data_IF_388341642074
#
_entry.id   IF_388341642074
#
_cell.length_a   1.000
_cell.length_b   1.000
_cell.length_c   1.000
_cell.angle_alpha   90.00
_cell.angle_beta   90.00
_cell.angle_gamma   90.00
#
_symmetry.space_group_name_H-M   'P 1'
#
loop_
_entity.id
_entity.type
_entity.pdbx_description
1 polymer ?
#
# COMPACT_ATOMS: atom_id res chain seq x y z
N UNK A 1 60.48 25.15 -16.60
CA UNK A 1 59.57 26.13 -16.15
C UNK A 1 57.91 25.97 -16.42
N UNK A 2 57.62 25.76 -14.95
CA UNK A 2 55.75 25.69 -15.27
C UNK A 2 54.73 25.31 -15.99
N UNK A 3 53.93 24.31 -15.76
CA UNK A 3 52.98 24.23 -14.09
C UNK A 3 52.70 23.16 -13.65
N UNK A 4 52.48 22.84 -12.38
CA UNK A 4 51.86 22.12 -11.39
C UNK A 4 50.47 23.19 -11.39
N UNK A 5 49.60 22.38 -11.23
CA UNK A 5 48.68 22.39 -10.16
C UNK A 5 47.30 21.33 -10.09
N UNK A 6 46.96 20.22 -9.58
CA UNK A 6 45.67 19.74 -9.30
C UNK A 6 44.92 21.25 -7.98
N UNK A 7 43.37 21.06 -8.77
CA UNK A 7 42.06 21.19 -8.30
C UNK A 7 41.43 21.30 -8.49
N UNK A 8 40.06 19.85 -7.95
CA UNK A 8 39.79 19.90 -7.36
C UNK A 8 38.62 20.78 -6.59
N UNK A 9 37.25 20.29 -7.15
CA UNK A 9 35.91 20.65 -6.95
C UNK A 9 35.30 21.49 -8.15
N UNK A 10 34.00 21.03 -8.68
CA UNK A 10 32.66 21.31 -8.02
C UNK A 10 31.74 19.96 -8.10
N UNK A 11 31.57 20.05 -6.83
CA UNK A 11 30.25 19.21 -6.69
C UNK A 11 29.00 19.69 -7.50
N UNK A 12 28.68 18.88 -8.33
CA UNK A 12 26.90 18.44 -8.16
C UNK A 12 27.10 17.30 -8.27
N UNK A 13 26.58 17.03 -7.08
CA UNK A 13 26.01 15.73 -6.71
C UNK A 13 24.81 16.37 -6.26
N UNK A 14 24.38 16.36 -7.57
CA UNK A 14 22.48 15.85 -7.21
C UNK A 14 22.39 14.78 -6.85
N UNK A 15 22.37 15.14 -5.44
CA UNK A 15 21.57 14.06 -4.55
C UNK A 15 19.86 13.61 -5.70
N UNK A 16 19.88 12.82 -6.61
CA UNK A 16 18.62 12.27 -6.54
C UNK A 16 18.65 11.43 -5.55
N UNK A 17 17.11 11.94 -3.98
CA UNK A 17 16.56 11.53 -3.32
C UNK A 17 15.65 10.29 -4.39
N UNK A 18 16.46 8.98 -4.48
CA UNK A 18 16.12 7.77 -4.56
C UNK A 18 14.90 7.49 -3.63
N UNK A 19 13.87 8.27 -3.20
CA UNK A 19 12.66 7.55 -2.53
C UNK A 19 13.07 6.22 -2.38
N UNK A 20 13.59 5.66 -1.77
CA UNK A 20 13.27 3.97 -1.34
C UNK A 20 11.42 3.55 -1.58
N UNK A 21 11.07 3.40 -2.04
CA UNK A 21 9.70 2.75 -2.19
C UNK A 21 9.52 1.70 -0.84
N UNK A 22 8.87 2.19 0.13
CA UNK A 22 8.71 1.59 1.31
C UNK A 22 8.09 0.50 0.96
N UNK A 23 8.41 -0.65 1.29
CA UNK A 23 8.25 -2.15 0.92
C UNK A 23 6.63 -2.69 2.32
N UNK A 24 6.45 -3.90 1.45
CA UNK A 24 5.46 -4.20 2.17
C UNK A 24 5.50 -4.52 3.39
N UNK A 25 7.04 -5.41 3.52
CA UNK A 25 6.76 -6.25 4.90
C UNK A 25 7.64 -4.97 5.85
N UNK A 26 8.03 -3.94 5.38
CA UNK A 26 8.23 -2.41 6.10
C UNK A 26 6.95 -2.01 7.24
N UNK A 27 5.89 -2.26 6.41
CA UNK A 27 4.57 -1.43 6.76
C UNK A 27 3.75 -2.44 8.00
N UNK A 28 4.10 -3.78 7.42
CA UNK A 28 3.57 -4.47 8.12
C UNK A 28 4.25 -5.36 9.53
N UNK A 29 5.28 -5.22 9.47
CA UNK A 29 6.88 -5.23 10.55
C UNK A 29 5.96 -4.11 11.46
N UNK A 30 5.31 -3.26 11.22
CA UNK A 30 5.47 -1.90 11.92
C UNK A 30 4.16 -2.08 13.11
N UNK A 31 2.92 -3.07 12.73
CA UNK A 31 2.37 -3.45 13.36
C UNK A 31 2.44 -4.61 14.36
N UNK A 32 3.64 -5.26 14.69
CA UNK A 32 3.72 -6.45 15.12
C UNK A 32 3.20 -7.98 14.29
N UNK A 33 2.90 -8.46 14.92
CA UNK A 33 2.80 -10.18 14.92
C UNK A 33 1.10 -10.29 14.16
N UNK A 34 0.56 -10.70 12.96
CA UNK A 34 -0.52 -11.43 13.08
C UNK A 34 -0.52 -12.59 13.64
N UNK A 35 -1.69 -12.99 14.18
CA UNK A 35 -2.17 -14.43 13.90
C UNK A 35 -2.60 -15.32 12.64
N UNK A 36 -3.22 -14.49 11.64
CA UNK A 36 -3.39 -15.31 10.35
C UNK A 36 -3.27 -14.68 9.35
N UNK A 37 -2.78 -14.63 8.09
CA UNK A 37 -3.19 -14.27 6.91
C UNK A 37 -4.22 -14.96 5.92
N UNK A 38 -4.92 -14.07 5.06
CA UNK A 38 -5.03 -14.55 3.48
C UNK A 38 -5.15 -14.16 2.75
N UNK A 39 -4.51 -14.72 1.56
CA UNK A 39 -3.94 -14.08 0.74
C UNK A 39 -4.25 -14.78 -0.62
N UNK A 40 -4.85 -13.83 -1.65
CA UNK A 40 -5.16 -13.93 -3.40
C UNK A 40 -5.19 -13.10 -4.49
N UNK A 41 -4.41 -13.54 -5.03
CA UNK A 41 -3.78 -13.04 -6.13
C UNK A 41 -4.52 -13.31 -7.37
N UNK A 42 -4.38 -12.14 -8.48
CA UNK A 42 -4.44 -12.43 -9.71
C UNK A 42 -2.95 -12.17 -10.81
N UNK A 43 -2.69 -12.33 -11.79
CA UNK A 43 -1.88 -12.13 -12.56
C UNK A 43 -0.45 -12.48 -12.41
N UNK A 44 0.31 -11.76 -12.33
CA UNK A 44 1.95 -12.54 -12.13
C UNK A 44 3.18 -10.97 -12.38
N UNK A 45 4.11 -11.57 -12.95
CA UNK A 45 5.51 -10.98 -12.50
C UNK A 45 5.54 -9.58 -12.92
N UNK A 46 4.77 -9.10 -14.06
CA UNK A 46 4.28 -7.50 -14.75
C UNK A 46 3.01 -6.64 -14.05
N UNK A 47 2.11 -7.38 -14.59
CA UNK A 47 0.76 -6.94 -14.13
C UNK A 47 0.18 -7.83 -12.93
N UNK A 48 -0.09 -7.67 -11.66
CA UNK A 48 -0.99 -8.07 -10.90
C UNK A 48 -1.60 -7.52 -9.60
N UNK A 49 -2.74 -7.86 -9.58
CA UNK A 49 -3.24 -7.14 -8.15
C UNK A 49 -3.60 -8.45 -7.12
N UNK A 50 -3.33 -7.82 -5.98
CA UNK A 50 -3.49 -8.96 -4.32
C UNK A 50 -4.94 -7.95 -3.94
N UNK A 51 -5.06 -9.63 -2.80
CA UNK A 51 -6.17 -8.82 -2.07
C UNK A 51 -6.11 -9.51 -0.62
N UNK A 52 -5.83 -9.28 0.15
CA UNK A 52 -5.44 -10.27 1.44
C UNK A 52 -6.13 -9.33 2.84
N UNK A 53 -6.05 -10.08 3.85
CA UNK A 53 -7.07 -9.92 5.63
C UNK A 53 -5.51 -10.53 6.39
N UNK A 54 -5.34 -9.97 7.28
CA UNK A 54 -4.25 -10.06 8.07
C UNK A 54 -5.31 -9.88 9.82
N UNK A 55 -4.76 -10.52 10.31
CA UNK A 55 -5.81 -10.91 11.46
C UNK A 55 -5.25 -10.44 12.69
N UNK A 56 -4.92 -9.56 13.57
CA UNK A 56 -4.52 -9.35 14.15
C UNK A 56 -5.41 -9.48 16.11
N UNK A 57 -4.35 -9.46 17.13
CA UNK A 57 -5.36 -9.60 18.30
C UNK A 57 -5.47 -8.41 18.82
N UNK A 58 -4.37 -7.72 18.94
CA UNK A 58 -4.50 -5.85 19.06
C UNK A 58 -3.56 -5.06 18.20
N UNK A 59 -3.47 -4.19 18.04
CA UNK A 59 -2.47 -3.29 17.78
C UNK A 59 -2.34 -2.15 18.04
N UNK A 60 -0.74 -1.72 18.50
CA UNK A 60 -0.37 -0.12 19.02
C UNK A 60 -0.20 0.76 17.85
N UNK A 61 -0.75 1.51 17.42
CA UNK A 61 -0.63 2.87 16.89
C UNK A 61 0.27 3.53 17.02
N UNK A 62 0.54 3.81 18.35
CA UNK A 62 0.96 5.19 18.83
C UNK A 62 2.65 5.25 18.86
N UNK A 63 2.92 6.29 17.62
CA UNK A 63 4.20 6.31 17.03
C UNK A 63 4.54 5.56 15.64
N UNK A 64 3.49 5.01 15.29
CA UNK A 64 3.29 4.31 14.35
C UNK A 64 3.98 5.25 13.43
N UNK A 65 4.72 4.87 11.87
CA UNK A 65 5.11 6.20 11.23
C UNK A 65 4.24 5.90 10.09
N UNK A 66 3.74 4.59 9.86
CA UNK A 66 2.69 4.70 8.52
C UNK A 66 1.21 5.09 8.88
N UNK A 67 0.27 4.32 9.68
CA UNK A 67 -0.68 4.52 10.03
C UNK A 67 -1.33 5.98 10.27
N UNK A 68 -2.27 6.24 10.04
CA UNK A 68 -3.16 7.48 10.65
C UNK A 68 -4.58 7.15 10.86
N UNK A 69 -5.09 7.62 11.81
CA UNK A 69 -6.68 7.82 11.86
C UNK A 69 -7.28 8.02 11.19
N UNK A 70 -8.26 7.62 10.28
CA UNK A 70 -9.12 8.06 8.77
C UNK A 70 -10.04 9.25 9.18
N UNK A 71 -9.63 9.72 8.01
CA UNK A 71 -10.49 11.54 7.96
C UNK A 71 -11.49 11.47 6.79
N UNK A 72 -12.43 12.04 7.14
CA UNK A 72 -13.70 12.34 6.13
C UNK A 72 -12.80 12.39 4.16
N UNK A 73 -11.53 13.36 3.86
CA UNK A 73 -10.80 13.19 3.23
C UNK A 73 -9.94 12.01 2.85
N UNK A 74 -9.72 11.46 3.82
CA UNK A 74 -8.75 9.80 3.22
C UNK A 74 -10.21 9.13 3.33
N UNK A 75 -11.40 8.90 3.22
CA UNK A 75 -12.54 8.24 3.06
C UNK A 75 -12.77 8.07 1.75
N UNK A 76 -13.07 9.51 1.03
CA UNK A 76 -13.09 9.74 -0.39
C UNK A 76 -11.63 9.31 -1.24
N UNK A 77 -10.56 9.35 -0.62
CA UNK A 77 -9.30 8.55 -1.50
C UNK A 77 -9.46 7.18 -1.49
N UNK A 78 -10.03 6.46 -0.28
CA UNK A 78 -9.89 5.29 -0.01
C UNK A 78 -11.27 4.55 -1.06
N UNK A 79 -12.28 5.23 -0.71
CA UNK A 79 -12.99 4.46 -1.86
C UNK A 79 -12.62 5.00 -3.43
N UNK A 80 -12.18 5.83 -3.83
CA UNK A 80 -11.42 5.86 -5.30
C UNK A 80 -10.35 4.74 -5.38
N UNK A 81 -9.62 4.31 -4.66
CA UNK A 81 -8.49 2.86 -4.38
C UNK A 81 -9.57 1.84 -4.20
N UNK A 82 -10.62 1.58 -3.99
CA UNK A 82 -11.67 0.51 -4.28
C UNK A 82 -12.23 0.45 -5.23
N UNK A 83 -12.51 1.82 -5.39
CA UNK A 83 -13.56 1.69 -7.13
C UNK A 83 -12.32 1.19 -8.08
N UNK A 84 -11.40 1.48 -8.30
CA UNK A 84 -10.05 1.17 -9.01
C UNK A 84 -9.97 -0.40 -8.95
N UNK A 85 -9.77 -0.54 -7.91
CA UNK A 85 -9.66 -1.90 -7.23
C UNK A 85 -10.78 -2.63 -7.99
N UNK A 86 -11.52 -2.65 -7.68
CA UNK A 86 -13.30 -3.52 -7.88
C UNK A 86 -13.26 -3.43 -9.43
N UNK A 87 -12.64 -2.39 -10.35
CA UNK A 87 -12.89 -2.10 -11.62
C UNK A 87 -12.17 -3.41 -12.64
N UNK A 88 -10.88 -3.63 -12.03
CA UNK A 88 -9.80 -4.51 -12.33
C UNK A 88 -10.68 -6.13 -12.19
N UNK A 89 -11.12 -6.33 -10.48
CA UNK A 89 -12.03 -7.49 -10.28
C UNK A 89 -13.33 -7.84 -11.49
N UNK A 90 -13.61 -7.13 -11.88
CA UNK A 90 -14.65 -6.94 -12.91
C UNK A 90 -14.26 -7.78 -14.24
N UNK A 91 -12.58 -7.41 -14.73
CA UNK A 91 -11.91 -7.83 -15.68
C UNK A 91 -11.75 -9.40 -15.73
N UNK A 92 -11.88 -9.68 -14.53
CA UNK A 92 -10.81 -11.09 -14.13
C UNK A 92 -11.79 -12.32 -14.64
N UNK A 93 -11.61 -13.55 -14.94
CA UNK A 93 -12.42 -14.65 -14.93
C UNK A 93 -13.53 -15.08 -13.49
N UNK A 94 -14.42 -15.24 -13.38
CA UNK A 94 -15.21 -15.11 -12.11
C UNK A 94 -14.94 -16.31 -11.84
N UNK A 95 -13.76 -17.36 -12.63
CA UNK A 95 -13.96 -18.75 -11.49
C UNK A 95 -12.28 -17.88 -11.20
N UNK A 96 -11.48 -16.81 -11.51
CA UNK A 96 -10.42 -16.28 -10.39
C UNK A 96 -10.73 -16.36 -8.86
N UNK A 97 -9.57 -16.95 -8.21
CA UNK A 97 -9.51 -17.13 -6.41
C UNK A 97 -9.94 -15.62 -6.53
N UNK A 98 -9.06 -14.24 -6.19
CA UNK A 98 -9.58 -13.01 -6.46
C UNK A 98 -11.00 -12.75 -6.09
N UNK A 99 -11.50 -12.99 -7.39
CA UNK A 99 -12.57 -12.52 -7.59
C UNK A 99 -13.76 -13.19 -6.77
N UNK A 100 -13.88 -14.76 -6.60
CA UNK A 100 -14.04 -15.50 -5.69
C UNK A 100 -14.22 -15.50 -3.89
N UNK A 101 -13.07 -15.07 -3.78
CA UNK A 101 -12.33 -14.40 -2.07
C UNK A 101 -12.63 -13.20 -1.67
N UNK A 102 -12.76 -12.10 -2.50
CA UNK A 102 -13.21 -10.89 -2.51
C UNK A 102 -14.11 -10.70 -1.97
N UNK A 103 -14.54 -9.88 -0.70
CA UNK A 103 -15.51 -9.95 0.06
C UNK A 103 -15.43 -8.76 1.33
N UNK A 104 -14.68 -7.91 0.68
CA UNK A 104 -14.64 -6.56 1.54
C UNK A 104 -15.90 -5.54 1.40
N UNK A 105 -16.20 -5.35 2.86
CA UNK A 105 -17.58 -4.61 2.59
C UNK A 105 -17.27 -3.15 2.94
N UNK A 106 -18.04 -1.97 2.24
CA UNK A 106 -17.42 -0.42 1.89
C UNK A 106 -18.06 0.06 3.22
N UNK A 107 -19.26 -0.87 3.83
CA UNK A 107 -20.02 -0.49 4.92
C UNK A 107 -19.35 -0.11 6.11
N UNK A 108 -18.03 -1.07 6.08
CA UNK A 108 -17.19 -0.94 7.57
C UNK A 108 -16.63 -0.30 8.09
N UNK A 109 -16.15 0.63 7.02
CA UNK A 109 -15.56 2.49 6.97
C UNK A 109 -16.30 3.36 8.00
N UNK A 110 -15.06 3.24 9.07
CA UNK A 110 -15.15 4.45 10.19
C UNK A 110 -14.71 5.23 10.30
N UNK A 111 -14.38 6.03 11.37
CA UNK A 111 -14.04 7.29 11.79
C UNK A 111 -12.89 6.65 13.25
N UNK A 112 -12.97 5.44 13.31
CA UNK A 112 -11.54 4.78 14.64
C UNK A 112 -11.27 3.94 14.12
N UNK A 113 -11.14 3.80 12.38
CA UNK A 113 -10.29 3.26 11.58
C UNK A 113 -9.07 3.38 11.32
N UNK A 114 -8.05 3.06 10.99
CA UNK A 114 -6.79 3.56 10.47
C UNK A 114 -6.41 3.12 9.04
N UNK A 115 -5.61 4.11 8.15
CA UNK A 115 -5.65 3.64 6.93
C UNK A 115 -3.68 4.25 6.99
N UNK A 116 -3.36 3.49 5.70
CA UNK A 116 -1.82 3.86 5.01
C UNK A 116 -2.14 3.76 3.38
N UNK A 117 -1.89 4.69 2.78
CA UNK A 117 -1.72 4.49 1.24
C UNK A 117 -0.80 4.96 0.62
N UNK A 118 -0.29 4.12 -0.22
CA UNK A 118 0.88 4.40 -0.87
C UNK A 118 0.83 4.04 -2.58
N UNK A 119 0.55 5.58 -3.18
CA UNK A 119 0.81 5.33 -4.36
C UNK A 119 2.21 5.63 -5.15
N UNK A 120 2.57 4.63 -6.25
CA UNK A 120 4.13 4.94 -6.64
C UNK A 120 3.98 6.28 -7.22
N UNK A 121 4.62 7.40 -7.08
CA UNK A 121 5.08 8.39 -8.48
C UNK A 121 5.04 8.11 -9.74
N UNK A 122 5.93 6.75 -9.68
CA UNK A 122 6.24 6.40 -11.09
C UNK A 122 5.21 6.21 -12.19
N UNK A 123 3.97 5.15 -11.36
CA UNK A 123 2.71 5.08 -12.06
C UNK A 123 1.70 6.01 -11.96
N UNK A 124 1.59 6.84 -12.87
CA UNK A 124 0.52 8.10 -12.20
C UNK A 124 -1.23 7.04 -12.86
N UNK A 125 -1.99 7.83 -12.09
CA UNK A 125 -3.44 7.46 -12.30
C UNK A 125 -3.63 5.69 -12.01
N UNK A 126 -3.43 5.41 -10.69
CA UNK A 126 -3.43 3.83 -10.10
C UNK A 126 -2.60 3.14 -10.49
N UNK A 127 -1.79 3.09 -11.30
CA UNK A 127 -1.05 2.33 -11.92
C UNK A 127 -0.13 1.58 -11.10
N UNK A 128 0.10 2.08 -9.80
CA UNK A 128 1.36 0.66 -8.84
C UNK A 128 0.55 2.14 -7.59
N UNK A 129 -0.04 0.62 -6.59
CA UNK A 129 -0.62 1.16 -5.22
C UNK A 129 -0.66 0.16 -4.23
N UNK A 130 -0.19 0.58 -3.10
CA UNK A 130 -0.75 -0.15 -1.78
C UNK A 130 -1.80 0.77 -1.09
N UNK A 131 -2.74 -0.30 -0.73
CA UNK A 131 -3.83 0.47 0.24
C UNK A 131 -3.83 -0.56 1.54
N UNK A 132 -3.51 0.16 2.75
CA UNK A 132 -4.13 -0.81 3.96
C UNK A 132 -5.22 -0.18 4.74
N UNK A 133 -5.89 -0.85 4.92
CA UNK A 133 -7.11 -0.36 6.04
C UNK A 133 -6.96 -1.52 7.21
N UNK A 134 -7.43 -0.47 8.23
CA UNK A 134 -7.19 -1.36 9.80
C UNK A 134 -8.92 -1.25 10.14
N UNK A 135 -9.64 -2.24 9.96
CA UNK A 135 -11.13 -2.35 10.82
C UNK A 135 -10.61 -2.45 12.25
N UNK A 136 -10.89 -1.41 13.26
CA UNK A 136 -10.72 -1.59 14.68
C UNK A 136 -11.70 -2.52 15.75
N UNK A 137 -13.02 -2.71 14.74
CA UNK A 137 -13.77 -3.02 15.35
C UNK A 137 -13.63 -4.84 15.29
N UNK A 138 -13.28 -5.17 14.05
CA UNK A 138 -12.71 -7.27 14.37
C UNK A 138 -11.46 -7.30 13.68
N UNK A 139 -11.28 -6.58 14.27
CA UNK A 139 -9.07 -6.56 14.37
C UNK A 139 -8.37 -6.97 12.78
N UNK A 140 -8.98 -6.75 12.06
CA UNK A 140 -8.54 -7.26 10.40
C UNK A 140 -7.56 -5.98 9.60
N UNK A 141 -7.00 -6.26 9.08
CA UNK A 141 -6.23 -5.42 8.19
C UNK A 141 -6.73 -5.96 7.06
N UNK A 142 -6.73 -5.02 6.15
CA UNK A 142 -7.59 -5.40 4.48
C UNK A 142 -6.09 -4.65 4.05
N UNK A 143 -5.72 -5.32 2.53
CA UNK A 143 -4.51 -4.88 1.89
C UNK A 143 -5.20 -5.41 0.45
N UNK A 144 -4.63 -4.07 -0.44
CA UNK A 144 -5.07 -3.98 -1.71
C UNK A 144 -3.92 -3.27 -2.26
N UNK A 145 -4.11 -4.39 -3.71
CA UNK A 145 -2.33 -3.73 -4.54
C UNK A 145 -2.97 -4.55 -5.30
N UNK A 146 -2.54 -3.16 -6.47
CA UNK A 146 -2.17 -3.37 -7.93
C UNK A 146 -1.37 -2.50 -8.10
N UNK A 147 -0.24 -3.41 -9.54
CA UNK A 147 0.45 -3.00 -10.31
C UNK A 147 0.36 -3.44 -11.92
N UNK A 148 -0.44 -2.48 -12.68
CA UNK A 148 -0.85 -2.53 -13.89
C UNK A 148 -0.43 -1.63 -14.90
#
# INVERSE_FOLDING_TARGET
>A
MKRGLVFLSLVFATMILFSCAVSQDEVLNSLGAYRKKECFSHGGLQDYTDYAKYYYDDIDFEGNPYFKPISETDTDILHAHIDDFEKWLECFDRTSEIVAKYDFDRSIIDMQDYLYIYDDPRYPGFGNYNVYFWDSQVRILYYFHNNI
#
